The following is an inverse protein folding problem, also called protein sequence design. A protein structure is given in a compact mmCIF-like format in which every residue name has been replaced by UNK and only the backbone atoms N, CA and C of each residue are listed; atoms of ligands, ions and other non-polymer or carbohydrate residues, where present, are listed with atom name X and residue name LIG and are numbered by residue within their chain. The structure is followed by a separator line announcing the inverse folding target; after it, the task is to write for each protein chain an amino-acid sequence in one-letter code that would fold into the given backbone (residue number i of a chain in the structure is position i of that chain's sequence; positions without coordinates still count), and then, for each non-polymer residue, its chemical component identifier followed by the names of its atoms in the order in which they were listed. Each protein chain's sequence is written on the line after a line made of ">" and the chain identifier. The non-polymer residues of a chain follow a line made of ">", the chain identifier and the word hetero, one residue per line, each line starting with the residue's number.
data_IF_697797864813
#
_entry.id   IF_697797864813
#
_cell.length_a   1.000
_cell.length_b   1.000
_cell.length_c   1.000
_cell.angle_alpha   90.00
_cell.angle_beta   90.00
_cell.angle_gamma   90.00
#
_symmetry.space_group_name_H-M   'P 1'
#
loop_
_entity.id
_entity.type
_entity.pdbx_description
1 polymer ?
#
# COMPACT_ATOMS: atom_id res chain seq x y z
N UNK A 1 4.53 2.93 -8.20
CA UNK A 1 4.74 2.40 -7.38
C UNK A 1 3.83 2.56 -6.16
N UNK A 2 2.78 3.00 -6.48
CA UNK A 2 1.82 3.57 -5.59
C UNK A 2 1.83 3.22 -4.20
N UNK A 3 1.45 1.65 -4.35
CA UNK A 3 1.12 0.53 -3.26
C UNK A 3 2.44 -0.19 -2.79
N UNK A 4 3.84 -0.60 -3.60
CA UNK A 4 4.56 -1.53 -3.32
C UNK A 4 5.65 -0.34 -2.29
N UNK A 5 5.55 1.31 -2.49
CA UNK A 5 6.32 1.62 -2.00
C UNK A 5 6.36 2.04 -0.25
N UNK A 6 7.82 1.85 0.32
CA UNK A 6 7.50 1.26 1.85
C UNK A 6 7.04 -0.13 2.13
N UNK A 7 6.54 -0.88 1.00
CA UNK A 7 6.31 -2.41 1.15
C UNK A 7 7.68 -3.37 0.87
N UNK A 8 7.96 -2.48 -0.42
CA UNK A 8 8.69 -3.88 -1.67
C UNK A 8 10.48 -3.23 -1.45
N UNK A 9 11.36 -3.51 -1.62
CA UNK A 9 12.94 -3.02 -1.76
C UNK A 9 12.78 -2.03 -3.06
N UNK A 10 12.89 -0.65 -2.85
CA UNK A 10 13.14 0.42 -4.47
C UNK A 10 14.40 1.14 -3.70
N UNK A 11 15.15 0.89 -5.65
CA UNK A 11 16.42 1.51 -5.47
C UNK A 11 16.40 2.29 -6.96
N UNK A 12 15.85 3.87 -6.93
CA UNK A 12 15.49 4.29 -8.37
C UNK A 12 16.94 3.72 -9.50
N UNK A 13 18.17 3.99 -9.02
CA UNK A 13 19.28 4.25 -9.47
C UNK A 13 19.55 3.13 -9.46
N UNK A 14 20.00 2.06 -8.92
CA UNK A 14 20.01 0.38 -9.45
C UNK A 14 19.09 -0.10 -10.49
N UNK A 15 17.84 0.26 -10.47
CA UNK A 15 16.92 0.03 -11.11
C UNK A 15 16.45 0.89 -12.70
N UNK A 16 17.50 1.95 -12.72
CA UNK A 16 17.64 2.84 -13.99
C UNK A 16 16.05 3.29 -13.73
N UNK A 17 15.16 4.05 -12.91
CA UNK A 17 13.77 4.23 -12.89
C UNK A 17 14.00 5.97 -12.47
N UNK A 18 13.47 6.80 -13.75
CA UNK A 18 13.42 7.66 -13.56
C UNK A 18 12.37 8.60 -12.80
N UNK A 19 11.60 8.35 -13.32
CA UNK A 19 10.23 8.83 -12.00
C UNK A 19 9.65 8.11 -11.12
N UNK A 20 9.28 7.85 -9.85
CA UNK A 20 8.61 7.06 -9.21
C UNK A 20 7.40 7.40 -8.91
N UNK A 21 6.06 7.34 -8.86
CA UNK A 21 5.62 8.26 -8.44
C UNK A 21 4.31 7.73 -7.22
N UNK A 22 4.16 8.15 -5.94
CA UNK A 22 3.77 7.19 -4.65
C UNK A 22 2.57 8.08 -4.10
N UNK A 23 2.32 8.04 -3.26
CA UNK A 23 0.73 8.66 -2.73
C UNK A 23 0.60 8.51 -1.46
N UNK A 24 -0.36 9.30 -0.69
CA UNK A 24 -0.15 9.85 0.93
C UNK A 24 -0.81 8.46 1.43
N UNK A 25 -1.63 7.73 1.05
CA UNK A 25 -2.86 7.11 1.74
C UNK A 25 -2.04 5.55 1.72
N UNK A 26 -1.16 5.31 0.76
CA UNK A 26 -0.52 3.57 1.18
C UNK A 26 0.36 3.44 2.29
N UNK A 27 1.80 2.88 1.32
CA UNK A 27 3.25 2.74 2.16
C UNK A 27 3.18 3.73 3.80
N UNK A 28 2.86 5.21 3.21
CA UNK A 28 2.87 6.13 4.05
C UNK A 28 1.62 6.05 5.14
N UNK A 29 0.60 5.49 5.07
CA UNK A 29 0.23 5.42 6.08
C UNK A 29 -0.18 6.85 6.28
N UNK A 30 -0.78 7.64 5.51
CA UNK A 30 -1.50 9.08 6.04
C UNK A 30 -2.61 9.27 5.00
N UNK A 31 -3.45 10.17 5.53
CA UNK A 31 -4.89 10.93 4.67
C UNK A 31 -4.56 10.82 3.28
N UNK A 32 -5.71 10.14 2.46
CA UNK A 32 -5.28 10.44 0.67
C UNK A 32 -5.30 11.71 0.36
N UNK A 33 -4.70 12.34 -0.64
CA UNK A 33 -4.77 13.87 -1.11
C UNK A 33 -3.47 14.10 -1.31
N UNK A 34 -2.24 13.53 -1.38
CA UNK A 34 -1.13 13.38 -2.10
C UNK A 34 -0.60 12.61 -3.48
N UNK A 35 0.08 13.59 -3.97
CA UNK A 35 0.92 12.83 -4.76
C UNK A 35 2.30 12.83 -4.94
N UNK A 36 2.97 12.26 -4.50
CA UNK A 36 4.40 12.38 -4.61
C UNK A 36 5.12 11.64 -5.89
N UNK A 37 6.21 13.33 -6.13
CA UNK A 37 6.73 12.45 -7.10
C UNK A 37 8.26 12.66 -7.42
N UNK A 38 9.23 11.94 -7.54
CA UNK A 38 10.65 11.88 -7.44
C UNK A 38 11.23 11.82 -8.97
N UNK A 39 12.14 12.50 -8.62
CA UNK A 39 12.57 12.44 -10.18
C UNK A 39 14.03 12.49 -10.02
N UNK A 40 14.45 11.25 -11.00
CA UNK A 40 16.19 11.05 -11.09
C UNK A 40 16.59 12.41 -11.68
N UNK A 41 17.84 12.60 -11.57
CA UNK A 41 18.00 13.55 -12.02
C UNK A 41 18.40 14.14 -12.79
N UNK A 42 18.61 12.84 -14.19
CA UNK A 42 18.64 12.75 -15.45
C UNK A 42 17.99 13.60 -16.12
N UNK A 43 16.35 13.67 -16.01
CA UNK A 43 14.68 14.29 -16.18
C UNK A 43 14.55 15.39 -15.26
N UNK A 44 15.46 16.03 -14.51
CA UNK A 44 15.41 17.36 -14.09
C UNK A 44 14.57 18.21 -14.97
N UNK A 45 15.66 18.31 -16.27
CA UNK A 45 16.52 20.10 -16.47
C UNK A 45 15.43 19.37 -17.94
N UNK A 46 14.87 18.65 -17.93
CA UNK A 46 13.94 18.17 -19.32
C UNK A 46 13.11 19.31 -20.16
N UNK A 47 12.88 19.32 -21.43
CA UNK A 47 11.84 20.58 -21.54
C UNK A 47 10.58 19.75 -21.47
N UNK A 48 9.69 20.09 -20.45
CA UNK A 48 8.12 19.57 -20.22
C UNK A 48 7.86 20.61 -21.04
N UNK A 49 7.06 20.02 -21.86
CA UNK A 49 6.03 20.66 -22.47
C UNK A 49 4.96 20.90 -21.83
N UNK A 50 4.21 21.71 -21.70
CA UNK A 50 3.31 22.20 -20.79
C UNK A 50 1.63 21.78 -21.87
N UNK A 51 1.61 21.00 -20.94
CA UNK A 51 -0.01 20.18 -21.37
C UNK A 51 -1.15 20.32 -21.06
N UNK A 52 -1.15 21.01 -19.79
CA UNK A 52 -1.83 21.81 -19.24
C UNK A 52 -1.93 22.53 -17.53
N UNK A 53 -2.60 23.19 -16.88
CA UNK A 53 -2.53 23.86 -16.02
C UNK A 53 -1.98 24.11 -14.77
N UNK A 54 -2.68 22.67 -14.22
CA UNK A 54 -2.65 22.30 -12.23
C UNK A 54 -1.31 21.38 -12.48
N UNK A 55 -1.17 20.51 -13.78
CA UNK A 55 -0.30 19.24 -13.71
C UNK A 55 1.06 19.95 -14.52
N UNK A 56 2.07 20.73 -13.86
CA UNK A 56 2.86 21.55 -15.15
C UNK A 56 4.35 21.46 -14.03
N UNK A 57 5.10 19.96 -14.38
CA UNK A 57 6.33 19.93 -13.58
C UNK A 57 7.28 21.22 -14.12
N UNK A 58 7.27 21.93 -14.63
CA UNK A 58 8.27 22.78 -14.75
C UNK A 58 7.95 23.99 -13.45
N UNK A 59 6.48 24.50 -13.58
CA UNK A 59 5.75 25.26 -12.85
C UNK A 59 6.15 24.59 -11.18
N UNK A 60 5.82 23.39 -10.90
CA UNK A 60 6.41 22.62 -9.86
C UNK A 60 7.53 22.73 -9.52
N UNK A 61 8.63 22.74 -10.44
CA UNK A 61 10.17 22.78 -10.04
C UNK A 61 10.89 24.18 -9.61
N UNK A 62 10.29 24.74 -10.64
CA UNK A 62 10.71 26.54 -9.97
C UNK A 62 9.98 26.96 -8.71
N UNK A 63 8.59 26.30 -8.22
CA UNK A 63 8.23 26.95 -7.19
C UNK A 63 9.09 26.04 -5.97
N UNK A 64 9.49 25.15 -6.07
CA UNK A 64 10.25 23.64 -5.19
C UNK A 64 11.31 24.94 -4.94
N UNK A 65 12.01 25.43 -5.59
CA UNK A 65 13.22 25.81 -5.28
C UNK A 65 13.07 27.18 -4.02
N UNK A 66 11.94 27.69 -4.03
CA UNK A 66 11.54 28.71 -3.13
C UNK A 66 10.65 27.92 -1.90
N UNK A 67 10.71 26.30 -1.70
CA UNK A 67 10.10 25.71 -0.71
C UNK A 67 8.33 25.92 -0.44
N UNK A 68 7.68 26.23 -1.96
CA UNK A 68 6.44 26.30 -1.99
C UNK A 68 5.89 25.34 -3.24
N UNK A 69 4.75 25.19 -3.22
CA UNK A 69 4.06 24.69 -4.25
C UNK A 69 2.92 25.87 -5.51
N UNK A 70 3.17 25.91 -6.43
CA UNK A 70 2.28 26.79 -7.57
C UNK A 70 0.85 27.18 -7.08
N UNK A 71 0.62 26.57 -6.14
CA UNK A 71 -1.26 26.60 -6.07
C UNK A 71 -1.28 26.27 -5.05
N UNK A 72 -2.40 27.35 -3.95
CA UNK A 72 -2.87 26.45 -2.31
C UNK A 72 -2.62 25.35 -1.99
N UNK A 73 -1.77 24.95 -1.12
CA UNK A 73 -1.35 23.17 -0.92
C UNK A 73 -2.12 23.22 0.14
N UNK A 74 -2.59 21.61 0.38
CA UNK A 74 -2.91 20.85 1.41
C UNK A 74 -2.86 20.85 3.01
N UNK A 75 -2.11 21.66 3.32
CA UNK A 75 -1.14 22.43 4.54
C UNK A 75 -1.17 20.88 5.34
N UNK A 76 -2.32 20.89 5.69
CA UNK A 76 -2.52 20.10 6.72
C UNK A 76 -1.85 18.51 6.52
N UNK A 77 -2.18 17.61 5.30
CA UNK A 77 -1.53 16.81 4.44
C UNK A 77 0.21 16.90 4.48
N UNK A 78 0.36 18.25 4.29
CA UNK A 78 1.82 18.48 4.22
C UNK A 78 2.29 18.52 5.89
N UNK A 79 1.80 18.84 6.68
CA UNK A 79 1.91 18.31 8.09
C UNK A 79 2.30 17.09 8.60
N UNK A 80 1.44 15.87 8.22
CA UNK A 80 1.21 15.04 8.02
C UNK A 80 2.09 14.07 7.42
N UNK A 81 2.66 14.53 6.48
CA UNK A 81 3.63 13.94 5.46
C UNK A 81 5.10 14.27 6.18
N UNK A 82 4.93 15.59 6.83
CA UNK A 82 6.36 15.70 7.34
C UNK A 82 6.86 14.93 8.49
N UNK A 83 5.44 14.59 9.67
CA UNK A 83 5.67 13.96 10.78
C UNK A 83 6.13 12.47 9.70
N UNK A 84 5.49 12.16 9.32
CA UNK A 84 5.41 10.45 8.65
C UNK A 84 6.87 10.68 8.40
N UNK A 85 7.34 11.10 7.37
CA UNK A 85 8.66 11.48 7.03
C UNK A 85 9.93 11.37 8.20
N UNK A 86 9.71 11.80 9.40
CA UNK A 86 10.57 12.00 10.35
C UNK A 86 10.57 10.68 10.86
N UNK A 87 9.35 9.98 11.19
CA UNK A 87 9.72 8.61 11.51
C UNK A 87 10.15 7.79 11.16
N UNK A 88 9.80 7.47 9.63
CA UNK A 88 10.14 6.82 8.70
C UNK A 88 11.86 6.77 8.25
N UNK A 89 12.16 7.98 8.70
CA UNK A 89 13.80 8.25 8.12
C UNK A 89 14.78 7.38 9.49
N UNK A 90 14.21 8.23 10.95
CA UNK A 90 14.38 7.76 11.82
C UNK A 90 14.43 5.71 11.78
N UNK A 91 13.16 5.21 11.62
CA UNK A 91 13.35 3.81 11.96
C UNK A 91 14.11 3.52 10.59
N UNK A 92 14.36 3.89 9.42
CA UNK A 92 15.09 3.56 8.18
C UNK A 92 14.59 2.64 7.48
N UNK A 93 14.43 3.25 6.23
CA UNK A 93 13.29 2.43 5.07
C UNK A 93 13.62 0.43 5.14
N UNK A 94 15.14 0.31 5.10
CA UNK A 94 14.62 -0.87 4.91
C UNK A 94 14.20 -1.70 6.27
N UNK A 95 14.35 -1.01 7.59
CA UNK A 95 13.67 -1.96 8.60
C UNK A 95 11.61 -1.99 8.28
N UNK A 96 10.97 -1.02 7.52
CA UNK A 96 9.98 -0.78 7.58
C UNK A 96 9.32 -1.52 6.43
N UNK A 97 10.49 -1.89 5.09
CA UNK A 97 10.36 -2.66 4.32
C UNK A 97 10.36 -4.12 5.17
N UNK A 98 11.40 -4.62 6.01
CA UNK A 98 11.17 -5.94 6.51
C UNK A 98 10.22 -6.22 7.53
N UNK A 99 9.64 -5.05 7.99
CA UNK A 99 8.09 -5.67 8.74
C UNK A 99 7.26 -5.91 7.99
N UNK A 100 6.83 -5.26 6.79
CA UNK A 100 5.80 -5.30 5.61
C UNK A 100 6.06 -6.85 5.39
N UNK A 101 7.09 -7.29 4.85
CA UNK A 101 7.52 -8.34 4.49
C UNK A 101 7.07 -9.56 5.32
N UNK A 102 7.40 -9.27 6.53
CA UNK A 102 7.15 -10.50 7.37
C UNK A 102 5.91 -10.36 8.07
N UNK A 103 4.79 -9.81 7.97
CA UNK A 103 3.69 -9.64 8.29
C UNK A 103 3.11 -10.33 6.33
N UNK A 104 3.09 -9.95 5.59
CA UNK A 104 3.19 -10.90 4.32
C UNK A 104 3.11 -12.19 4.25
N UNK A 105 4.61 -12.55 4.94
CA UNK A 105 5.29 -13.59 4.29
C UNK A 105 3.94 -15.05 5.68
N UNK A 106 3.83 -14.33 6.52
CA UNK A 106 3.42 -14.70 7.67
C UNK A 106 2.01 -15.08 7.21
N UNK A 107 1.08 -13.86 6.83
CA UNK A 107 -0.09 -14.25 6.17
C UNK A 107 -0.24 -15.53 5.35
N UNK A 108 0.57 -15.39 3.82
CA UNK A 108 0.91 -16.61 3.20
C UNK A 108 1.29 -17.93 3.55
N UNK A 109 2.10 -17.82 4.78
CA UNK A 109 1.76 -18.98 5.50
C UNK A 109 0.69 -19.62 6.43
N UNK A 110 -0.08 -18.39 6.59
CA UNK A 110 -1.76 -18.85 7.40
C UNK A 110 -2.23 -19.32 5.73
N UNK A 111 -2.27 -18.98 5.17
CA UNK A 111 -2.94 -19.36 3.40
C UNK A 111 -2.75 -20.63 3.23
N UNK A 112 -1.42 -20.68 3.46
CA UNK A 112 -0.44 -22.46 2.59
C UNK A 112 -1.26 -23.36 3.79
N UNK A 113 -1.12 -22.73 5.02
CA UNK A 113 -1.45 -23.64 6.13
C UNK A 113 -3.34 -24.41 6.20
N UNK A 114 -3.98 -23.18 5.56
CA UNK A 114 -5.21 -23.42 5.40
C UNK A 114 -6.19 -23.44 3.85
N UNK A 115 -4.59 -24.17 3.12
CA UNK A 115 -5.25 -24.38 1.64
C UNK A 115 -6.21 -23.41 0.49
N UNK A 116 -5.74 -22.01 1.54
CA UNK A 116 -6.18 -20.49 0.78
C UNK A 116 -5.03 -20.32 -0.73
N UNK A 117 -5.78 -20.57 -1.64
CA UNK A 117 -4.56 -20.08 -3.10
C UNK A 117 -4.21 -18.87 -3.14
N UNK A 118 -3.20 -18.67 -3.12
CA UNK A 118 -2.59 -17.38 -3.35
C UNK A 118 -2.09 -16.92 -4.97
N UNK A 119 -2.62 -16.79 -5.80
CA UNK A 119 -2.38 -16.71 -7.66
C UNK A 119 -1.29 -16.39 -8.00
N UNK A 120 -0.92 -15.27 -6.88
CA UNK A 120 0.55 -14.01 -7.33
C UNK A 120 1.63 -14.92 -7.71
N UNK A 121 2.28 -15.51 -8.64
CA UNK A 121 3.82 -16.26 -8.39
C UNK A 121 4.99 -14.93 -7.77
N UNK A 122 4.59 -13.88 -7.71
CA UNK A 122 5.51 -13.40 -7.06
C UNK A 122 4.79 -11.77 -6.79
N UNK A 123 4.18 -12.07 -5.04
CA UNK A 123 3.05 -11.47 -4.72
C UNK A 123 4.02 -10.13 -4.43
N UNK A 124 3.73 -8.73 -4.67
CA UNK A 124 4.44 -7.59 -3.27
C UNK A 124 3.72 -8.21 -2.16
N UNK A 125 5.00 -7.64 -1.32
CA UNK A 125 4.77 -7.39 0.52
C UNK A 125 3.44 -6.43 0.47
N UNK A 126 3.25 -5.29 -0.41
CA UNK A 126 1.70 -4.83 0.34
C UNK A 126 0.75 -5.52 0.96
N UNK A 127 0.39 -6.67 -0.42
CA UNK A 127 -0.81 -6.97 -0.20
C UNK A 127 -0.62 -8.58 -0.64
N UNK A 128 -1.64 -9.21 -0.06
CA UNK A 128 -1.86 -10.84 -0.49
C UNK A 128 -3.19 -10.85 -0.66
N UNK A 129 -3.15 -11.19 -2.38
CA UNK A 129 -4.56 -11.44 -2.44
C UNK A 129 -4.59 -13.14 -2.52
N UNK A 130 -6.41 -13.88 -2.35
CA UNK A 130 -6.14 -14.90 -2.02
C UNK A 130 -7.48 -16.02 -2.21
N UNK A 131 -7.97 -17.24 -2.54
CA UNK A 131 -9.19 -17.76 -2.76
C UNK A 131 -9.34 -18.81 -1.96
N UNK A 132 -10.85 -18.15 -0.86
CA UNK A 132 -11.05 -19.36 0.52
C UNK A 132 -12.07 -20.13 -0.64
N UNK A 133 -12.22 -21.11 0.06
CA UNK A 133 -12.72 -22.15 -0.51
C UNK A 133 -14.51 -22.34 -0.77
N UNK A 134 -15.03 -21.86 0.97
CA UNK A 134 -16.53 -21.74 0.65
C UNK A 134 -16.91 -20.70 1.62
N UNK A 135 -18.12 -20.25 1.12
CA UNK A 135 -18.80 -19.24 1.85
C UNK A 135 -18.41 -17.65 1.23
N UNK A 136 -17.93 -18.09 0.43
CA UNK A 136 -17.08 -16.26 -0.03
C UNK A 136 -17.77 -15.20 -0.42
N UNK A 137 -19.06 -15.88 -1.07
CA UNK A 137 -20.16 -15.29 -1.06
C UNK A 137 -20.92 -14.20 0.37
N UNK A 138 -20.72 -14.71 1.25
CA UNK A 138 -21.02 -14.10 2.62
C UNK A 138 -19.95 -14.04 3.11
N UNK A 139 -18.66 -13.80 3.45
CA UNK A 139 -17.47 -13.85 3.95
C UNK A 139 -17.00 -12.32 4.42
N UNK A 140 -17.20 -11.53 3.15
CA UNK A 140 -17.03 -10.11 3.87
C UNK A 140 -18.26 -9.79 4.59
N UNK A 141 -19.36 -9.64 4.25
CA UNK A 141 -20.52 -9.30 5.53
C UNK A 141 -20.38 -9.74 6.85
N UNK A 142 -19.96 -11.03 6.83
CA UNK A 142 -20.04 -11.83 8.07
C UNK A 142 -18.61 -11.51 8.96
N UNK A 143 -17.46 -11.41 8.47
CA UNK A 143 -16.01 -10.80 8.84
C UNK A 143 -17.04 -9.36 9.22
N UNK A 144 -17.51 -8.31 8.60
CA UNK A 144 -17.72 -6.57 8.78
C UNK A 144 -18.49 -6.90 9.85
N UNK A 145 -19.53 -7.81 10.50
CA UNK A 145 -20.49 -7.80 11.74
C UNK A 145 -19.07 -7.74 12.95
N UNK A 146 -17.94 -8.28 12.36
CA UNK A 146 -16.55 -8.64 13.45
C UNK A 146 -16.14 -7.40 13.43
N UNK A 147 -16.35 -6.37 13.25
CA UNK A 147 -15.26 -5.35 12.83
C UNK A 147 -13.95 -5.43 12.25
N UNK A 148 -14.44 -6.72 11.18
CA UNK A 148 -12.77 -6.91 10.87
C UNK A 148 -12.97 -6.71 9.18
N UNK A 149 -12.25 -6.08 8.73
CA UNK A 149 -12.73 -5.35 7.36
C UNK A 149 -11.02 -6.03 6.22
N UNK A 150 -11.75 -6.77 5.03
CA UNK A 150 -10.71 -6.80 4.13
C UNK A 150 -11.65 -6.12 2.82
N UNK A 151 -10.49 -6.68 2.04
CA UNK A 151 -10.94 -6.36 0.42
C UNK A 151 -11.53 -6.77 -0.38
N UNK A 152 -12.65 -6.92 -1.02
CA UNK A 152 -13.29 -7.82 -2.36
C UNK A 152 -12.07 -7.80 -3.25
N UNK A 153 -11.79 -8.90 -3.71
CA UNK A 153 -10.88 -9.03 -4.89
C UNK A 153 -12.17 -8.87 -6.39
N UNK A 154 -13.68 -8.89 -6.31
CA UNK A 154 -14.01 -9.13 -7.48
C UNK A 154 -14.66 -10.10 -8.19
N UNK A 155 -14.22 -11.28 -7.34
CA UNK A 155 -15.04 -12.51 -6.98
C UNK A 155 -15.31 -12.71 -6.11
N UNK A 156 -16.56 -13.68 -6.04
CA UNK A 156 -17.03 -13.80 -4.55
C UNK A 156 -16.28 -14.65 -3.64
N UNK A 157 -15.30 -15.74 -4.11
CA UNK A 157 -14.12 -15.94 -3.42
C UNK A 157 -12.77 -15.55 -3.24
N UNK A 158 -12.72 -14.56 -3.79
CA UNK A 158 -11.40 -13.73 -3.85
C UNK A 158 -10.95 -12.57 -3.44
N UNK A 159 -10.25 -12.75 -2.46
CA UNK A 159 -10.18 -11.23 -0.83
C UNK A 159 -8.65 -11.08 -1.22
N UNK A 160 -8.58 -9.56 -0.44
CA UNK A 160 -6.70 -9.02 -0.29
C UNK A 160 -6.84 -8.62 0.65
N UNK A 161 -6.27 -9.07 1.84
CA UNK A 161 -5.58 -8.77 2.71
C UNK A 161 -4.16 -7.32 2.76
N UNK A 162 -4.25 -6.06 3.33
CA UNK A 162 -3.36 -5.61 2.94
C UNK A 162 -2.76 -5.83 4.12
N UNK A 163 -1.04 -5.66 4.05
CA UNK A 163 -0.20 -5.38 5.02
C UNK A 163 0.35 -4.04 5.52
N UNK A 164 0.03 -2.87 5.01
CA UNK A 164 0.75 -1.66 5.23
C UNK A 164 -0.35 -1.85 7.03
N UNK A 165 0.83 -0.69 7.48
CA UNK A 165 -0.16 -0.48 8.63
C UNK A 165 0.18 -0.84 9.61
N UNK A 166 -0.48 -0.73 11.12
CA UNK A 166 -0.06 -1.27 12.22
C UNK A 166 -0.22 -2.50 12.71
N UNK A 167 -0.88 -3.39 11.59
CA UNK A 167 -1.66 -4.83 12.05
C UNK A 167 -0.73 -6.11 12.80
N UNK A 168 -0.69 -6.32 13.71
CA UNK A 168 0.21 -7.77 13.99
C UNK A 168 -0.17 -8.94 14.00
N UNK A 169 0.89 -9.97 13.89
CA UNK A 169 0.74 -11.37 13.58
C UNK A 169 -0.37 -12.35 14.20
N UNK A 170 -0.78 -11.65 15.27
CA UNK A 170 -2.30 -12.07 16.33
C UNK A 170 -3.33 -11.89 15.38
N UNK A 171 -3.13 -10.43 15.17
CA UNK A 171 -4.46 -9.98 14.12
C UNK A 171 -5.09 -10.94 12.96
N UNK A 172 -3.66 -11.27 12.11
CA UNK A 172 -3.21 -11.96 10.84
C UNK A 172 -4.14 -13.63 11.41
N UNK A 173 -3.27 -13.85 12.96
CA UNK A 173 -4.00 -15.28 12.88
C UNK A 173 -5.67 -15.50 13.09
N UNK A 174 -6.12 -14.16 14.18
CA UNK A 174 -7.40 -13.93 14.69
C UNK A 174 -8.46 -13.55 12.86
N UNK A 175 -7.90 -12.82 12.23
CA UNK A 175 -8.41 -12.98 10.63
C UNK A 175 -8.49 -14.66 9.76
N UNK A 176 -7.53 -15.34 10.00
CA UNK A 176 -7.39 -16.98 9.70
C UNK A 176 -8.80 -17.23 10.47
N UNK A 177 -8.42 -17.32 11.53
CA UNK A 177 -9.23 -18.10 12.36
C UNK A 177 -10.93 -17.66 12.36
N UNK A 178 -11.16 -16.17 11.54
CA UNK A 178 -12.47 -16.03 11.59
C UNK A 178 -13.09 -16.70 10.39
N UNK A 179 -12.07 -16.42 9.36
CA UNK A 179 -12.62 -16.94 7.91
C UNK A 179 -12.60 -18.44 7.74
N UNK A 180 -12.02 -18.90 8.77
CA UNK A 180 -12.04 -20.55 8.77
C UNK A 180 -13.25 -21.08 9.38
N UNK A 181 -13.87 -20.06 10.30
CA UNK A 181 -14.76 -20.33 10.85
C UNK A 181 -16.26 -20.31 9.92
N UNK A 182 -15.69 -18.97 9.58
CA UNK A 182 -17.12 -19.00 7.84
C UNK A 182 -17.11 -19.60 6.93
N UNK A 183 -15.88 -20.37 6.69
CA UNK A 183 -16.20 -20.99 5.48
C UNK A 183 -16.48 -22.49 5.74
N UNK A 184 -16.93 -23.24 7.80
CA UNK A 184 -17.34 -24.30 7.80
C UNK A 184 -18.99 -24.14 8.39
N UNK A 185 -19.62 -22.59 8.25
CA UNK A 185 -21.25 -22.41 8.24
C UNK A 185 -21.74 -23.40 7.24
N UNK A 186 -23.06 -24.03 8.07
CA UNK A 186 -23.71 -24.95 7.57
C UNK A 186 -24.77 -23.87 6.91
N UNK A 187 -24.63 -23.87 5.56
CA UNK A 187 -26.03 -22.93 4.90
C UNK A 187 -27.37 -23.35 4.75
N UNK A 188 -28.51 -23.25 5.71
CA UNK A 188 -29.66 -23.65 5.74
C UNK A 188 -30.40 -23.42 4.39
#
# INVERSE_FOLDING_TARGET
>A
VISSFLADPLDMDALGIXIXITSSQKGLXIAPGLSLIVLAESVQNLPYXRKGYYFDFAENLKNLERGQTPYSPATTLFMQLYARLKMDVEKGTNAIVDEVRDKALYFRSLCKKNGWEVPAEVPSNCITGFFVHKNGDILFAELLKQDIYIMPGGTPYYFRVSHLGVQTKEDLDELAARIKEIENYKLN
#
